data_IF_350481108610
#
_entry.id   IF_350481108610
#
_cell.length_a   1.000
_cell.length_b   1.000
_cell.length_c   1.000
_cell.angle_alpha   90.00
_cell.angle_beta   90.00
_cell.angle_gamma   90.00
#
_symmetry.space_group_name_H-M   'P 1'
#
loop_
_entity.id
_entity.type
_entity.pdbx_description
1 polymer ?
#
# COMPACT_ATOMS: atom_id res chain seq x y z
N UNK A 1 13.35 0.37 11.60
CA UNK A 1 13.04 -0.78 12.40
C UNK A 1 13.46 -2.09 12.25
N UNK A 2 14.76 -2.16 11.87
CA UNK A 2 15.17 -3.49 12.10
C UNK A 2 15.60 -3.38 13.95
N UNK A 3 16.09 -2.22 14.09
CA UNK A 3 16.46 -2.00 15.79
C UNK A 3 14.92 -3.14 16.78
N UNK A 4 13.89 -2.29 16.44
CA UNK A 4 12.78 -1.91 16.92
C UNK A 4 11.85 -3.89 16.45
N UNK A 5 12.38 -4.11 15.54
CA UNK A 5 11.94 -5.51 15.42
C UNK A 5 12.96 -6.64 16.66
N UNK A 6 14.33 -6.33 16.57
CA UNK A 6 15.27 -7.00 17.07
C UNK A 6 14.78 -7.25 18.68
N UNK A 7 13.96 -5.82 19.14
CA UNK A 7 13.56 -5.13 20.76
C UNK A 7 12.00 -6.24 20.40
N UNK A 8 11.45 -6.97 20.24
CA UNK A 8 10.28 -7.43 20.13
C UNK A 8 10.45 -8.82 21.06
N UNK A 9 11.53 -9.25 20.59
CA UNK A 9 12.08 -10.13 21.58
C UNK A 9 11.59 -10.17 23.40
N UNK A 10 12.28 -8.65 23.31
CA UNK A 10 12.94 -8.28 24.94
C UNK A 10 11.71 -7.33 25.88
N UNK A 11 11.42 -6.39 24.48
CA UNK A 11 10.09 -5.55 25.28
C UNK A 11 9.25 -5.25 24.22
N UNK A 12 8.32 -6.62 23.98
CA UNK A 12 7.63 -6.90 23.06
C UNK A 12 6.25 -5.57 23.11
N UNK A 13 5.90 -5.14 23.89
CA UNK A 13 4.82 -4.26 23.92
C UNK A 13 5.34 -2.61 23.62
N UNK A 14 6.60 -1.96 23.88
CA UNK A 14 7.36 -0.76 24.27
C UNK A 14 7.56 -1.21 22.21
N UNK A 15 8.27 -2.13 21.88
CA UNK A 15 8.98 -2.10 20.62
C UNK A 15 7.75 -2.15 19.69
N UNK A 16 6.56 -3.12 20.04
CA UNK A 16 5.36 -2.99 19.11
C UNK A 16 5.13 -1.25 18.81
N UNK A 17 4.97 -0.25 19.26
CA UNK A 17 4.67 0.80 19.94
C UNK A 17 5.54 1.69 18.82
N UNK A 18 6.68 1.20 18.98
CA UNK A 18 8.33 1.99 18.28
C UNK A 18 7.92 1.23 16.82
N UNK A 19 7.38 0.47 16.49
CA UNK A 19 7.56 -0.22 14.89
C UNK A 19 6.31 0.81 14.64
N UNK A 20 4.91 1.12 15.14
CA UNK A 20 3.83 1.25 14.33
C UNK A 20 4.08 2.84 14.55
N UNK A 21 4.84 3.12 15.58
CA UNK A 21 5.41 4.72 15.48
C UNK A 21 5.90 5.16 14.07
N UNK A 22 7.12 4.89 14.03
CA UNK A 22 8.29 5.02 12.59
C UNK A 22 8.16 3.88 11.34
N UNK A 23 7.39 2.99 11.51
CA UNK A 23 6.53 2.87 9.80
C UNK A 23 5.61 3.79 9.40
N UNK A 24 5.16 4.73 10.34
CA UNK A 24 3.95 5.77 9.96
C UNK A 24 5.01 6.83 8.99
N UNK A 25 4.44 6.58 7.70
CA UNK A 25 5.19 7.51 6.33
C UNK A 25 4.88 8.96 6.95
N UNK A 26 6.36 9.56 7.24
CA UNK A 26 6.45 11.02 7.77
C UNK A 26 5.26 11.98 6.86
N UNK A 27 4.98 11.93 5.59
CA UNK A 27 3.98 12.86 4.98
C UNK A 27 3.31 12.13 3.83
N UNK A 28 2.65 12.72 3.17
CA UNK A 28 1.04 12.18 2.07
C UNK A 28 1.61 11.82 1.27
N UNK A 29 2.79 12.19 0.97
CA UNK A 29 3.44 12.23 -0.47
C UNK A 29 3.52 11.33 -1.50
N UNK A 30 3.92 9.70 -0.87
CA UNK A 30 3.76 7.97 -1.07
C UNK A 30 2.29 8.32 -1.81
N UNK A 31 1.58 8.20 -0.91
CA UNK A 31 -0.19 8.12 -1.34
C UNK A 31 -0.66 9.05 -2.31
N UNK A 32 0.33 10.27 -2.41
CA UNK A 32 -0.16 11.70 -3.56
C UNK A 32 0.18 10.96 -4.74
N UNK A 33 1.29 10.70 -4.48
CA UNK A 33 2.24 9.90 -5.67
C UNK A 33 1.42 8.74 -6.54
N UNK A 34 0.97 7.97 -5.83
CA UNK A 34 0.32 7.23 -6.57
C UNK A 34 -1.20 7.38 -6.67
N UNK A 35 -2.00 8.54 -6.15
CA UNK A 35 -3.06 9.32 -7.11
C UNK A 35 -2.93 10.09 -7.98
N UNK A 36 -1.69 10.23 -8.20
CA UNK A 36 -1.29 11.39 -9.10
C UNK A 36 -0.61 10.13 -10.45
N UNK A 37 -0.07 9.07 -9.99
CA UNK A 37 0.14 7.71 -10.96
C UNK A 37 -1.20 7.22 -11.31
N UNK A 38 -1.90 7.15 -10.80
CA UNK A 38 -3.20 6.68 -10.68
C UNK A 38 -4.08 7.29 -11.47
N UNK A 39 -3.83 8.50 -11.55
CA UNK A 39 -4.68 9.64 -12.74
C UNK A 39 -4.51 8.74 -14.16
N UNK A 40 -3.11 8.72 -14.52
CA UNK A 40 -3.41 8.01 -15.95
C UNK A 40 -3.66 6.82 -15.88
N UNK A 41 -4.21 5.90 -15.00
CA UNK A 41 -4.84 4.98 -15.40
C UNK A 41 -6.56 5.21 -15.33
N UNK A 42 -7.00 6.33 -14.49
CA UNK A 42 -8.10 7.15 -14.82
C UNK A 42 -8.12 7.80 -16.66
N UNK A 43 -8.01 6.83 -17.25
CA UNK A 43 -7.67 7.29 -18.79
C UNK A 43 -8.86 8.34 -19.40
N UNK A 44 -8.94 9.20 -20.09
CA UNK A 44 -10.04 9.74 -20.51
C UNK A 44 -10.93 9.23 -21.35
N UNK A 45 -11.05 7.87 -21.87
CA UNK A 45 -11.95 6.72 -22.24
C UNK A 45 -12.45 6.18 -21.28
N UNK A 46 -12.41 6.16 -19.89
CA UNK A 46 -12.91 5.85 -18.70
C UNK A 46 -14.09 6.27 -18.04
N UNK A 47 -15.05 6.67 -18.85
CA UNK A 47 -16.66 7.64 -18.71
C UNK A 47 -17.64 7.00 -17.75
N UNK A 48 -17.14 5.38 -17.17
CA UNK A 48 -18.25 4.35 -16.38
C UNK A 48 -17.25 3.56 -15.31
N UNK A 49 -16.39 3.69 -14.98
CA UNK A 49 -15.60 3.22 -13.77
C UNK A 49 -16.26 3.36 -12.31
N UNK A 50 -16.67 2.23 -12.14
CA UNK A 50 -16.84 2.34 -10.66
C UNK A 50 -16.02 2.41 -9.29
N UNK A 51 -16.92 2.90 -8.34
CA UNK A 51 -15.61 3.41 -7.88
C UNK A 51 -14.56 2.30 -6.87
N UNK A 52 -15.78 0.79 -7.00
CA UNK A 52 -15.13 0.00 -6.46
C UNK A 52 -13.63 -0.68 -7.41
N UNK A 53 -14.14 -0.81 -8.54
CA UNK A 53 -13.16 -1.03 -9.62
C UNK A 53 -11.89 0.37 -9.72
N UNK A 54 -12.27 1.39 -9.50
CA UNK A 54 -11.22 2.02 -9.27
C UNK A 54 -10.70 1.77 -8.04
N UNK A 55 -11.20 1.52 -6.47
CA UNK A 55 -10.01 1.20 -5.77
C UNK A 55 -9.41 -0.27 -5.75
N UNK A 56 -9.99 -1.26 -6.44
CA UNK A 56 -9.31 -2.63 -6.71
C UNK A 56 -8.10 -1.92 -7.46
N UNK A 57 -7.85 -1.19 -8.66
CA UNK A 57 -6.66 -0.83 -9.66
C UNK A 57 -5.77 -0.23 -9.01
N UNK A 58 -6.02 1.09 -7.80
CA UNK A 58 -5.51 1.14 -6.68
C UNK A 58 -4.55 0.90 -6.15
N UNK A 59 -4.87 -0.49 -5.21
CA UNK A 59 -4.52 -1.64 -4.40
C UNK A 59 -3.82 -2.85 -5.29
N UNK A 60 -3.62 -3.00 -6.71
CA UNK A 60 -2.94 -3.89 -7.24
C UNK A 60 -2.03 -2.92 -8.19
N UNK A 61 -2.13 -1.82 -7.87
CA UNK A 61 -1.31 -0.96 -9.16
C UNK A 61 0.47 -0.92 -7.32
N UNK A 62 -0.21 -0.58 -6.34
CA UNK A 62 0.22 -0.42 -5.24
C UNK A 62 1.01 -1.65 -4.92
N UNK A 63 0.60 -3.14 -5.07
CA UNK A 63 1.21 -3.96 -4.41
C UNK A 63 2.17 -4.80 -5.97
N UNK A 64 1.65 -4.29 -6.98
CA UNK A 64 2.44 -4.72 -8.32
C UNK A 64 4.00 -4.67 -7.96
N UNK A 65 4.55 -4.20 -6.85
CA UNK A 65 6.27 -3.97 -7.14
C UNK A 65 6.39 -4.92 -5.88
N UNK A 66 5.24 -5.30 -4.76
CA UNK A 66 5.63 -6.41 -3.86
C UNK A 66 5.98 -7.96 -4.06
N UNK A 67 7.26 -7.74 -3.63
CA UNK A 67 7.65 -9.67 -3.56
C UNK A 67 6.74 -10.60 -3.69
N UNK A 68 5.69 -10.20 -2.76
CA UNK A 68 4.71 -11.88 -2.80
C UNK A 68 3.31 -11.66 -3.29
N UNK A 69 3.42 -10.72 -4.33
CA UNK A 69 2.37 -10.46 -4.70
C UNK A 69 2.61 -10.77 -6.50
N UNK A 70 1.76 -11.59 -6.19
CA UNK A 70 1.52 -12.99 -7.90
C UNK A 70 0.21 -12.71 -8.74
N UNK A 71 -0.17 -12.66 -9.97
CA UNK A 71 -0.79 -12.40 -10.81
C UNK A 71 -2.45 -13.26 -10.08
N UNK A 72 -1.82 -14.62 -9.60
CA UNK A 72 -3.19 -15.29 -9.45
C UNK A 72 -3.52 -14.54 -7.79
N UNK A 73 -2.94 -13.75 -7.16
CA UNK A 73 -3.21 -12.91 -5.55
C UNK A 73 -4.24 -11.57 -6.75
N UNK A 74 -3.72 -11.15 -7.93
CA UNK A 74 -4.46 -10.40 -8.32
C UNK A 74 -5.93 -10.39 -8.86
N UNK A 75 -6.28 -11.82 -9.44
CA UNK A 75 -7.15 -12.18 -9.70
C UNK A 75 -8.20 -12.81 -8.59
N UNK A 76 -7.83 -12.82 -7.48
CA UNK A 76 -8.91 -12.74 -6.37
C UNK A 76 -9.20 -11.91 -5.83
N UNK A 77 -9.15 -10.69 -6.18
CA UNK A 77 -9.29 -9.00 -5.47
C UNK A 77 -10.21 -8.60 -6.68
N UNK A 78 -10.22 -8.80 -7.98
CA UNK A 78 -10.79 -8.67 -9.10
C UNK A 78 -12.27 -9.39 -8.86
#
# INVERSE_FOLDING_TARGET
LQYWNHELTTTPHLAAMGLAYTSAPATTADAERQFSEGRNQINWNQHSMSSQTFRMKMCLAAWSKAPWFTMDDAEKII
#
